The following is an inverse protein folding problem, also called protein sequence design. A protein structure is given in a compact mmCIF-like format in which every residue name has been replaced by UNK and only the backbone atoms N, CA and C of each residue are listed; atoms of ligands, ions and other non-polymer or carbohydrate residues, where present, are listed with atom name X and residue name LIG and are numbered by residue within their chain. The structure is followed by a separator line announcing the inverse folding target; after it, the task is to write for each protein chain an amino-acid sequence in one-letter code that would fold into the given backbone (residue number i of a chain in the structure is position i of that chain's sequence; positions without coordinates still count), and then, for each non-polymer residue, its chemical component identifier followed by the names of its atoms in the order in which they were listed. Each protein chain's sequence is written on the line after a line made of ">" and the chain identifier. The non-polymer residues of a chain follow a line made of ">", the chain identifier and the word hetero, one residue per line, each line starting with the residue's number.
data_IF_326785497048
#
_entry.id   IF_326785497048
#
_cell.length_a   1.000
_cell.length_b   1.000
_cell.length_c   1.000
_cell.angle_alpha   90.00
_cell.angle_beta   90.00
_cell.angle_gamma   90.00
#
_symmetry.space_group_name_H-M   'P 1'
#
loop_
_entity.id
_entity.type
_entity.pdbx_description
1 polymer ?
#
# COMPACT_ATOMS: atom_id res chain seq x y z
N UNK A 1 -18.32 0.09 -0.06
CA UNK A 1 -18.51 0.00 -1.57
C UNK A 1 -17.39 -0.26 -2.02
N UNK A 2 -16.39 0.40 -1.58
CA UNK A 2 -14.75 0.10 -1.65
C UNK A 2 -13.97 -0.90 -1.22
N UNK A 3 -14.78 -1.42 0.14
CA UNK A 3 -13.68 -2.47 1.00
C UNK A 3 -14.65 -3.67 0.70
N UNK A 4 -13.60 -4.58 0.53
CA UNK A 4 -13.92 -5.91 0.77
C UNK A 4 -12.96 -6.99 1.61
N UNK A 5 -13.99 -7.96 2.84
CA UNK A 5 -13.30 -8.53 3.77
C UNK A 5 -12.83 -10.02 3.15
N UNK A 6 -12.02 -9.94 3.15
CA UNK A 6 -11.05 -11.51 2.59
C UNK A 6 -10.98 -12.67 3.57
N UNK A 7 -11.44 -12.00 5.58
CA UNK A 7 -11.69 -13.05 6.14
C UNK A 7 -13.23 -12.62 7.10
N UNK A 8 -13.60 -13.34 7.73
CA UNK A 8 -14.89 -13.37 8.40
C UNK A 8 -14.31 -13.12 9.95
N UNK A 9 -12.83 -13.13 10.05
CA UNK A 9 -12.34 -12.66 11.63
C UNK A 9 -12.65 -12.00 11.97
N UNK A 10 -13.23 -11.84 13.47
CA UNK A 10 -13.50 -10.41 14.58
C UNK A 10 -12.03 -9.33 14.37
N UNK A 11 -12.27 -8.59 14.55
CA UNK A 11 -11.32 -7.23 15.03
C UNK A 11 -10.64 -7.71 16.47
N UNK A 12 -9.09 -7.76 16.24
CA UNK A 12 -8.15 -8.65 17.81
C UNK A 12 -8.29 -7.35 18.72
N UNK A 13 -9.02 -7.38 19.75
CA UNK A 13 -9.02 -7.01 21.05
C UNK A 13 -7.92 -6.26 21.23
N UNK A 14 -6.87 -7.74 21.28
CA UNK A 14 -5.28 -7.86 21.77
C UNK A 14 -4.41 -7.17 20.31
N UNK A 15 -4.82 -6.66 19.20
CA UNK A 15 -4.09 -6.26 18.78
C UNK A 15 -3.86 -4.76 19.01
N UNK A 16 -2.24 -4.54 18.66
CA UNK A 16 -1.97 -3.21 18.98
C UNK A 16 -1.39 -2.26 18.52
N UNK A 17 -2.28 -2.41 17.36
CA UNK A 17 -2.05 -1.33 15.92
C UNK A 17 -2.79 -1.54 14.83
N UNK A 18 -3.39 -0.66 13.98
CA UNK A 18 -4.17 -1.22 12.83
C UNK A 18 -2.69 -0.62 11.91
N UNK A 19 -2.80 -2.01 10.95
CA UNK A 19 -1.73 -2.31 10.29
C UNK A 19 -1.91 -1.47 8.48
N UNK A 20 -1.43 -0.62 7.73
CA UNK A 20 -1.97 -0.38 6.20
C UNK A 20 -0.71 -1.05 5.82
N UNK A 21 -1.08 -2.21 5.18
CA UNK A 21 0.10 -2.99 3.58
C UNK A 21 0.04 -2.22 2.51
N UNK A 22 0.98 -1.15 2.28
CA UNK A 22 0.72 0.23 1.41
C UNK A 22 1.73 -1.16 0.15
N UNK A 23 1.17 -1.16 -1.31
CA UNK A 23 2.01 -1.63 -2.37
C UNK A 23 1.83 -1.19 -3.60
N UNK A 24 0.68 -0.84 -3.88
CA UNK A 24 0.71 -0.24 -5.28
C UNK A 24 -0.24 1.55 -5.11
N UNK A 25 -0.90 1.84 -4.31
CA UNK A 25 -1.10 3.00 -4.19
C UNK A 25 -0.31 3.91 -3.12
N UNK A 26 1.28 4.38 -3.50
CA UNK A 26 2.18 4.88 -2.95
C UNK A 26 1.96 6.45 -3.41
N UNK A 27 0.77 6.84 -2.66
CA UNK A 27 0.31 8.48 -2.41
C UNK A 27 -0.91 8.19 -0.84
N UNK A 28 -0.22 9.74 0.26
CA UNK A 28 -0.28 9.96 1.24
C UNK A 28 -2.27 11.05 0.84
N UNK A 29 -2.36 11.37 -0.25
CA UNK A 29 -3.65 11.89 -0.71
C UNK A 29 -4.97 11.04 -1.43
N UNK A 30 -6.26 11.30 -1.69
CA UNK A 30 -6.94 10.37 -2.72
C UNK A 30 -6.48 9.18 -2.42
N UNK A 31 -6.60 8.38 -2.03
CA UNK A 31 -6.17 7.17 -1.23
C UNK A 31 -7.14 6.75 -0.38
N UNK A 32 -8.39 5.51 -0.65
CA UNK A 32 -9.13 5.21 0.12
C UNK A 32 -8.71 3.67 0.97
N UNK A 33 -7.18 3.38 0.36
CA UNK A 33 -7.38 2.43 1.45
C UNK A 33 -6.84 3.33 2.88
N UNK A 34 -5.53 3.79 2.52
CA UNK A 34 -5.13 4.88 3.74
C UNK A 34 -6.50 5.42 4.40
N UNK A 35 -7.17 6.07 4.30
CA UNK A 35 -8.52 6.88 4.74
C UNK A 35 -9.15 5.70 5.57
N UNK A 36 -9.18 4.56 4.93
CA UNK A 36 -9.90 3.68 5.80
C UNK A 36 -9.18 2.86 6.95
N UNK A 37 -7.82 2.96 6.73
CA UNK A 37 -6.69 2.22 7.71
C UNK A 37 -6.54 3.82 9.45
N UNK A 38 -6.90 4.93 8.55
CA UNK A 38 -7.32 6.11 9.71
C UNK A 38 -8.19 5.97 10.29
N UNK A 39 -9.39 5.40 9.77
CA UNK A 39 -10.51 5.56 10.14
C UNK A 39 -10.01 4.41 11.18
N UNK A 40 -10.37 3.63 10.99
CA UNK A 40 -10.43 1.99 11.71
C UNK A 40 -9.37 2.82 13.17
N UNK A 41 -7.77 3.17 12.75
CA UNK A 41 -7.24 3.16 13.90
C UNK A 41 -7.67 4.50 14.35
N UNK A 42 -8.24 5.16 14.44
CA UNK A 42 -9.22 6.40 15.34
C UNK A 42 -10.52 5.78 15.56
N UNK A 43 -10.84 4.86 15.10
CA UNK A 43 -12.30 4.42 15.87
C UNK A 43 -12.33 3.47 16.71
N UNK A 44 -10.49 2.56 17.10
CA UNK A 44 -10.33 1.49 17.86
C UNK A 44 -9.44 2.39 18.32
N UNK A 45 -9.18 3.55 19.03
CA UNK A 45 -8.35 4.11 19.59
C UNK A 45 -6.53 3.59 19.85
N UNK A 46 -5.93 3.16 18.87
CA UNK A 46 -5.12 2.55 18.33
C UNK A 46 -4.12 3.53 17.17
N UNK A 47 -2.84 3.30 17.35
CA UNK A 47 -1.66 3.25 16.41
C UNK A 47 -2.14 2.60 15.03
N UNK A 48 -1.46 3.62 14.22
CA UNK A 48 -1.66 3.40 12.89
C UNK A 48 -0.02 2.90 12.12
N UNK A 49 0.08 2.29 11.65
CA UNK A 49 1.50 1.80 11.00
C UNK A 49 0.98 1.40 9.61
N UNK A 50 2.01 1.95 8.75
CA UNK A 50 2.05 1.99 7.19
C UNK A 50 3.11 0.95 7.01
N UNK A 51 2.88 -0.26 6.42
CA UNK A 51 4.05 -0.88 6.05
C UNK A 51 3.92 -0.79 4.61
N UNK A 52 5.34 -0.45 3.88
CA UNK A 52 5.85 -0.90 2.23
C UNK A 52 7.16 -1.82 2.16
N UNK A 53 6.89 -2.71 1.51
CA UNK A 53 8.04 -3.52 1.14
C UNK A 53 8.25 -3.95 -0.34
N UNK A 54 10.12 -3.92 -0.17
CA UNK A 54 10.33 -4.07 -1.86
C UNK A 54 11.54 -5.31 -1.35
N UNK A 55 11.52 -6.72 -2.25
CA UNK A 55 11.79 -7.41 -2.33
C UNK A 55 12.68 -7.65 -3.93
N UNK A 56 13.97 -8.24 -3.59
CA UNK A 56 15.22 -8.58 -5.23
C UNK A 56 14.65 -9.53 -5.51
N UNK A 57 14.05 -10.45 -4.94
CA UNK A 57 13.70 -11.64 -5.59
C UNK A 57 12.81 -12.14 -6.81
N UNK A 58 12.68 -10.71 -7.56
CA UNK A 58 11.34 -11.08 -8.82
C UNK A 58 12.88 -10.77 -9.99
N UNK A 59 12.96 -11.76 -10.92
CA UNK A 59 13.29 -12.02 -12.11
C UNK A 59 13.57 -10.65 -13.00
N UNK A 60 12.72 -9.41 -12.73
CA UNK A 60 12.26 -8.65 -14.15
C UNK A 60 12.76 -7.00 -13.02
N UNK A 61 13.52 -7.59 -11.78
CA UNK A 61 13.76 -6.48 -11.06
C UNK A 61 15.18 -5.98 -11.62
N UNK A 62 15.29 -4.47 -11.87
CA UNK A 62 16.53 -3.74 -12.29
C UNK A 62 16.33 -2.15 -11.44
N UNK A 63 17.81 -1.58 -11.93
CA UNK A 63 17.92 -0.50 -10.97
C UNK A 63 17.00 0.56 -11.65
N UNK A 64 16.31 0.68 -12.86
CA UNK A 64 15.05 0.97 -13.03
C UNK A 64 13.87 1.52 -12.27
N UNK A 65 13.71 -0.43 -12.37
CA UNK A 65 12.39 -0.47 -11.31
C UNK A 65 12.47 0.15 -9.97
N UNK A 66 13.59 -0.24 -9.33
CA UNK A 66 14.04 0.22 -7.70
C UNK A 66 14.43 1.43 -7.77
N UNK A 67 14.79 2.21 -8.14
CA UNK A 67 15.09 3.76 -8.33
C UNK A 67 13.58 4.48 -8.21
N UNK A 68 13.10 3.96 -9.41
CA UNK A 68 11.73 4.99 -9.11
C UNK A 68 10.50 4.34 -8.03
N UNK A 69 10.76 3.05 -7.45
CA UNK A 69 9.91 2.67 -6.36
C UNK A 69 10.45 3.36 -5.19
N UNK A 70 11.55 3.40 -4.90
CA UNK A 70 12.40 4.19 -3.68
C UNK A 70 12.38 5.76 -4.20
N UNK A 71 12.19 6.06 -5.02
CA UNK A 71 11.86 7.38 -5.16
C UNK A 71 10.65 7.79 -4.73
N UNK A 72 9.61 6.92 -5.05
CA UNK A 72 8.73 7.24 -4.67
C UNK A 72 8.24 7.17 -3.30
N UNK A 73 8.57 6.03 -3.05
CA UNK A 73 9.13 5.30 -1.21
C UNK A 73 9.82 6.60 -0.70
N UNK A 74 10.26 7.48 -1.00
CA UNK A 74 11.12 8.32 -0.53
C UNK A 74 9.70 9.82 -0.21
N UNK A 75 9.46 9.96 -1.51
CA UNK A 75 8.63 11.03 -1.57
C UNK A 75 7.30 10.80 -0.78
N UNK A 76 7.15 9.43 -0.48
CA UNK A 76 5.42 9.31 0.39
C UNK A 76 6.19 9.76 2.30
N UNK A 77 7.28 9.32 2.53
CA UNK A 77 7.53 9.03 3.52
C UNK A 77 7.65 10.21 4.11
N UNK A 78 7.94 11.15 3.70
CA UNK A 78 7.81 12.65 3.57
C UNK A 78 6.54 13.49 3.92
N UNK A 79 5.61 12.89 3.22
CA UNK A 79 4.19 13.43 3.45
C UNK A 79 3.69 13.09 4.62
N UNK A 80 4.22 11.28 5.05
CA UNK A 80 3.45 10.97 6.11
C UNK A 80 4.00 11.35 7.91
N UNK A 81 5.30 11.64 7.23
CA UNK A 81 5.81 12.61 8.67
C UNK A 81 5.57 13.99 8.64
N UNK A 82 4.91 14.47 7.62
CA UNK A 82 3.93 15.99 7.67
C UNK A 82 2.74 15.41 8.49
N UNK A 83 2.64 14.49 8.27
CA UNK A 83 0.87 14.16 8.77
C UNK A 83 0.82 13.18 10.13
N UNK A 84 2.10 13.08 10.66
CA UNK A 84 2.03 12.40 12.12
C UNK A 84 1.70 10.71 12.08
N UNK A 85 1.83 10.04 10.78
CA UNK A 85 1.91 9.12 10.62
C UNK A 85 3.38 8.10 10.74
N UNK A 86 3.35 6.93 11.04
CA UNK A 86 4.30 6.01 10.87
C UNK A 86 4.57 5.19 9.86
N UNK A 87 5.40 5.77 9.25
CA UNK A 87 5.75 5.11 7.25
C UNK A 87 7.28 3.96 7.98
N UNK A 88 6.81 2.40 7.78
CA UNK A 88 7.80 1.95 7.63
C UNK A 88 8.22 1.31 6.56
N UNK A 89 9.36 1.16 6.05
CA UNK A 89 9.66 0.49 4.27
C UNK A 89 11.09 -0.63 4.60
N UNK A 90 10.67 -1.54 4.35
CA UNK A 90 11.55 -2.72 4.03
C UNK A 90 12.15 -2.84 3.43
N UNK A 91 13.34 -2.86 2.79
CA UNK A 91 14.05 -3.39 1.89
C UNK A 91 14.84 -4.60 1.90
N UNK A 92 14.40 -5.84 1.50
CA UNK A 92 14.99 -7.30 1.33
C UNK A 92 15.92 -7.52 0.13
N UNK A 93 17.29 -7.08 -0.20
CA UNK A 93 18.34 -6.82 -1.16
C UNK A 93 18.49 -8.20 -1.87
N UNK A 94 18.73 -8.70 -0.67
CA UNK A 94 19.14 -10.30 -1.49
C UNK A 94 18.19 -11.54 -1.32
N UNK A 95 16.85 -10.76 -0.84
CA UNK A 95 15.67 -12.28 -0.64
C UNK A 95 15.85 -12.88 0.35
N UNK A 96 16.92 -12.92 1.42
CA UNK A 96 17.29 -14.02 2.38
C UNK A 96 16.41 -13.55 3.47
N UNK A 97 16.02 -12.23 3.64
CA UNK A 97 15.83 -12.11 5.45
C UNK A 97 14.02 -12.30 5.24
N UNK A 98 13.26 -12.18 4.17
CA UNK A 98 12.14 -12.03 4.18
C UNK A 98 10.91 -11.40 4.00
N UNK A 99 9.67 -11.32 4.21
CA UNK A 99 8.84 -10.39 4.59
C UNK A 99 8.34 -9.76 6.03
N UNK A 100 8.41 -9.20 6.61
CA UNK A 100 8.07 -9.08 8.54
C UNK A 100 6.71 -8.51 8.30
N UNK A 101 5.89 -8.53 7.05
CA UNK A 101 4.75 -8.17 6.93
C UNK A 101 3.85 -9.18 7.40
N UNK A 102 3.89 -10.69 7.79
CA UNK A 102 3.36 -11.80 8.41
C UNK A 102 3.27 -11.32 9.84
N UNK A 103 4.71 -11.04 10.40
CA UNK A 103 4.74 -11.28 11.65
C UNK A 103 3.26 -9.43 12.53
N UNK A 104 4.13 -8.57 11.79
CA UNK A 104 2.85 -6.86 11.66
C UNK A 104 1.69 -7.37 11.54
N UNK A 105 1.27 -8.40 10.64
CA UNK A 105 -0.37 -8.42 10.17
C UNK A 105 -0.73 -9.21 11.69
N UNK A 106 0.27 -10.33 12.10
CA UNK A 106 -0.16 -11.10 13.33
C UNK A 106 -0.63 -10.13 14.38
N UNK A 107 0.48 -9.10 14.90
CA UNK A 107 0.28 -8.25 15.82
C UNK A 107 -0.85 -6.93 15.93
N UNK A 108 -1.27 -7.10 14.45
CA UNK A 108 -2.13 -6.02 14.17
C UNK A 108 -3.85 -6.26 14.94
N UNK A 109 -4.60 -5.14 14.98
CA UNK A 109 -6.20 -5.18 14.99
C UNK A 109 -7.04 -5.69 14.16
N UNK A 110 -6.30 -5.01 12.85
CA UNK A 110 -6.78 -5.18 11.75
C UNK A 110 -5.95 -4.62 10.37
N UNK A 111 -5.71 -5.79 9.76
CA UNK A 111 -4.80 -5.39 8.61
C UNK A 111 -5.43 -4.25 7.05
N UNK A 112 -5.26 -3.00 6.78
CA UNK A 112 -5.96 -2.94 5.56
C UNK A 112 -5.14 -3.21 4.68
N UNK A 113 -5.30 -3.03 3.40
CA UNK A 113 -4.54 -3.05 2.14
C UNK A 113 -5.10 -3.02 0.90
N UNK A 114 -4.43 -3.05 -0.60
CA UNK A 114 -5.22 -2.75 -1.45
C UNK A 114 -5.57 -3.79 -2.43
N UNK A 115 -7.19 -3.33 -2.73
CA UNK A 115 -7.83 -4.41 -3.54
C UNK A 115 -7.63 -3.91 -5.31
N UNK A 116 -6.39 -4.62 -5.55
CA UNK A 116 -5.63 -4.44 -7.41
C UNK A 116 -5.91 -5.95 -7.95
N UNK A 117 -6.52 -5.53 -9.02
CA UNK A 117 -6.99 -7.17 -9.57
C UNK A 117 -6.34 -7.76 -10.43
N UNK A 118 -5.16 -7.00 -10.40
CA UNK A 118 -3.93 -7.94 -11.75
C UNK A 118 -2.80 -8.93 -10.75
N UNK A 119 -2.50 -9.84 -11.53
CA UNK A 119 -1.88 -10.42 -11.07
C UNK A 119 -0.23 -9.94 -10.70
N UNK A 120 0.44 -10.01 -9.44
CA UNK A 120 0.40 -10.90 -8.44
C UNK A 120 -0.71 -10.58 -7.37
N UNK A 121 -0.90 -8.90 -6.76
CA UNK A 121 -1.70 -9.30 -6.09
C UNK A 121 -2.73 -9.84 -5.31
N UNK A 122 -3.89 -10.37 -6.46
CA UNK A 122 -4.65 -10.97 -5.69
C UNK A 122 -4.40 -12.20 -4.65
N UNK A 123 -3.33 -13.00 -5.31
CA UNK A 123 -2.48 -13.96 -4.52
C UNK A 123 -1.90 -13.43 -3.13
N UNK A 124 -1.08 -12.24 -3.44
CA UNK A 124 -0.71 -11.98 -2.13
C UNK A 124 -1.37 -11.64 -0.74
N UNK A 125 -2.52 -10.92 -1.18
CA UNK A 125 -3.24 -10.46 0.06
C UNK A 125 -4.19 -11.73 0.48
N UNK A 126 -4.48 -12.57 -0.52
CA UNK A 126 -4.89 -14.09 -0.35
C UNK A 126 -4.56 -14.74 0.83
N UNK A 127 -2.97 -15.39 0.18
CA UNK A 127 -1.83 -15.48 1.26
C UNK A 127 -1.51 -15.23 2.56
N UNK A 128 -1.98 -13.67 2.82
CA UNK A 128 -1.74 -12.80 4.02
C UNK A 128 -3.09 -13.25 4.57
N UNK A 129 -4.02 -13.23 4.54
CA UNK A 129 -5.34 -13.32 5.01
C UNK A 129 -5.16 -14.84 5.37
N UNK A 130 -4.95 -15.86 4.64
CA UNK A 130 -5.12 -17.01 4.63
C UNK A 130 -4.04 -17.69 5.79
N UNK A 131 -2.95 -17.01 6.37
CA UNK A 131 -1.83 -17.01 7.35
C UNK A 131 -1.84 -16.27 8.48
N UNK A 132 -2.73 -15.19 9.07
CA UNK A 132 -2.63 -14.57 10.02
C UNK A 132 -3.91 -14.54 10.18
N UNK A 133 -4.06 -14.61 12.06
CA UNK A 133 -5.39 -14.28 12.68
C UNK A 133 -6.32 -12.80 12.30
N UNK A 134 -6.14 -11.73 12.53
CA UNK A 134 -6.24 -10.80 12.24
C UNK A 134 -7.24 -10.47 10.97
N UNK A 135 -7.84 -9.57 10.64
CA UNK A 135 -8.67 -9.80 9.53
C UNK A 135 -8.13 -8.63 8.84
N UNK A 136 -8.41 -9.03 7.31
CA UNK A 136 -7.67 -8.68 6.30
C UNK A 136 -8.77 -8.02 5.56
N UNK A 137 -8.57 -6.20 5.62
CA UNK A 137 -9.51 -6.08 4.31
C UNK A 137 -9.11 -5.37 3.35
N UNK A 138 -9.35 -5.74 2.37
CA UNK A 138 -8.84 -5.24 0.87
C UNK A 138 -9.63 -3.96 -0.19
N UNK A 139 -9.22 -2.84 -0.28
CA UNK A 139 -9.63 -1.54 -0.24
C UNK A 139 -9.40 -1.03 -1.50
N UNK A 140 -10.27 -0.86 -2.76
CA UNK A 140 -10.28 -0.64 -4.08
C UNK A 140 -10.14 0.81 -4.09
N UNK A 141 -8.41 1.23 -4.32
CA UNK A 141 -7.99 2.29 -4.16
C UNK A 141 -7.95 3.01 -5.66
N UNK A 142 -8.02 2.15 -6.93
CA UNK A 142 -7.26 2.70 -7.89
C UNK A 142 -8.60 2.87 -9.16
N UNK A 143 -9.91 2.37 -8.67
CA UNK A 143 -10.87 2.30 -9.69
C UNK A 143 -11.69 3.43 -9.30
N UNK A 144 -12.08 4.41 -10.62
CA UNK A 144 -13.11 5.28 -10.28
C UNK A 144 -14.71 4.51 -9.72
N UNK A 145 -14.84 3.86 -10.40
CA UNK A 145 -16.26 2.87 -9.77
C UNK A 145 -15.26 1.46 -9.22
N UNK A 146 -15.59 1.61 -8.23
CA UNK A 146 -15.28 0.33 -7.10
C UNK A 146 -15.85 -0.89 -7.86
N UNK A 147 -15.09 -2.03 -8.09
CA UNK A 147 -14.92 -3.04 -8.46
C UNK A 147 -16.59 -4.02 -8.44
N UNK A 148 -16.61 -3.90 -7.06
CA UNK A 148 -17.69 -4.23 -6.14
C UNK A 148 -18.63 -4.17 -6.77
N UNK A 149 -18.94 -2.52 -6.65
CA UNK A 149 -20.29 -2.00 -7.40
C UNK A 149 -21.00 -2.83 -8.99
N UNK A 150 -19.98 -3.29 -9.70
CA UNK A 150 -20.08 -3.77 -11.16
C UNK A 150 -20.50 -5.34 -11.04
N UNK A 151 -20.32 -5.72 -9.95
CA UNK A 151 -20.92 -7.04 -9.20
C UNK A 151 -20.83 -8.44 -10.78
N UNK A 152 -20.04 -8.01 -12.04
CA UNK A 152 -20.01 -9.12 -12.79
C UNK A 152 -19.19 -8.80 -13.79
N UNK A 153 -18.82 -9.86 -14.24
CA UNK A 153 -18.20 -9.51 -15.92
C UNK A 153 -18.69 -9.27 -16.68
N UNK A 154 -18.20 -8.26 -17.99
CA UNK A 154 -18.67 -8.23 -19.30
C UNK A 154 -17.67 -8.29 -20.20
N UNK A 155 -18.32 -9.37 -20.98
CA UNK A 155 -17.32 -10.18 -22.59
C UNK A 155 -17.17 -8.71 -23.40
N UNK A 156 -18.09 -7.90 -23.19
CA UNK A 156 -17.58 -6.35 -24.10
C UNK A 156 -18.12 -5.29 -23.52
N UNK A 157 -16.59 -4.48 -24.23
CA UNK A 157 -17.06 -3.04 -23.87
C UNK A 157 -17.85 -2.47 -23.79
N UNK A 158 -18.56 -2.43 -24.56
CA UNK A 158 -20.07 -1.87 -24.99
C UNK A 158 -21.16 -2.28 -23.99
N UNK A 159 -21.15 -3.19 -23.04
CA UNK A 159 -21.87 -3.34 -22.11
C UNK A 159 -21.69 -2.89 -21.13
N UNK A 160 -20.36 -3.27 -20.89
CA UNK A 160 -19.45 -2.55 -19.57
C UNK A 160 -19.61 -0.81 -19.54
N UNK A 161 -19.67 -0.06 -20.91
CA UNK A 161 -19.59 1.09 -20.98
C UNK A 161 -21.29 1.43 -20.62
N UNK A 162 -22.26 0.99 -20.95
CA UNK A 162 -23.58 1.04 -20.71
C UNK A 162 -24.36 1.05 -19.39
N UNK A 163 -23.45 0.13 -18.98
CA UNK A 163 -23.52 0.00 -16.91
C UNK A 163 -22.91 0.87 -16.34
N UNK A 164 -21.63 1.11 -16.24
CA UNK A 164 -20.70 2.62 -15.90
C UNK A 164 -21.66 3.94 -16.20
N UNK A 165 -22.35 4.32 -17.57
CA UNK A 165 -23.06 5.23 -18.43
C UNK A 165 -22.34 6.71 -17.15
N UNK A 166 -23.32 7.37 -16.85
CA UNK A 166 -23.09 8.78 -16.62
C UNK A 166 -22.23 8.72 -14.55
N UNK A 167 -22.47 7.72 -14.36
CA UNK A 167 -22.20 7.00 -13.06
C UNK A 167 -20.40 7.52 -12.85
N UNK A 168 -19.89 6.81 -13.93
CA UNK A 168 -18.50 6.86 -14.35
C UNK A 168 -18.14 8.41 -14.13
N UNK A 169 -18.84 9.44 -14.68
CA UNK A 169 -18.75 10.95 -15.27
C UNK A 169 -18.77 11.79 -13.66
N UNK A 170 -19.91 11.14 -13.09
CA UNK A 170 -20.30 12.12 -11.68
C UNK A 170 -19.20 11.62 -10.60
N UNK A 171 -18.91 10.50 -10.76
CA UNK A 171 -17.63 10.02 -9.52
C UNK A 171 -16.56 10.84 -10.15
N UNK A 172 -15.70 10.59 -11.15
CA UNK A 172 -14.94 11.14 -11.86
C UNK A 172 -14.56 12.96 -11.12
N UNK A 173 -15.80 13.59 -11.30
CA UNK A 173 -15.83 14.90 -10.84
C UNK A 173 -16.51 15.39 -9.11
N UNK A 174 -16.16 14.25 -8.20
CA UNK A 174 -16.37 14.59 -7.35
C UNK A 174 -14.83 13.97 -6.44
N UNK A 175 -14.59 15.21 -5.36
CA UNK A 175 -13.34 15.40 -5.16
C UNK A 175 -13.41 13.66 -3.62
N UNK A 176 -12.26 13.54 -3.59
CA UNK A 176 -12.36 12.28 -3.19
C UNK A 176 -12.29 12.94 -1.14
N UNK A 177 -13.12 12.62 -0.32
CA UNK A 177 -13.02 12.96 0.76
C UNK A 177 -12.62 12.25 2.10
N UNK A 178 -10.87 12.98 1.92
CA UNK A 178 -9.93 12.25 2.86
C UNK A 178 -10.47 12.46 4.00
N UNK A 179 -9.46 11.67 5.33
CA UNK A 179 -10.21 11.08 6.58
C UNK A 179 -9.34 12.41 7.18
N UNK A 180 -10.44 13.46 7.90
CA UNK A 180 -9.70 14.51 9.03
C UNK A 180 -9.43 14.40 10.13
N UNK A 181 -9.06 12.92 10.21
CA UNK A 181 -8.37 12.60 11.89
C UNK A 181 -7.13 12.02 11.69
N UNK A 182 -6.40 12.78 12.74
CA UNK A 182 -4.97 11.59 12.80
C UNK A 182 -4.84 10.65 13.82
N UNK A 183 -4.32 9.71 13.30
CA UNK A 183 -4.72 8.34 14.48
C UNK A 183 -3.34 8.52 15.45
N UNK A 184 -2.89 7.97 16.58
CA UNK A 184 -1.86 8.04 17.25
C UNK A 184 -1.23 7.53 16.49
N UNK A 185 0.14 8.00 17.17
CA UNK A 185 1.83 7.71 16.00
C UNK A 185 1.73 6.37 16.70
N UNK A 186 2.80 5.23 15.87
CA UNK A 186 2.91 3.77 16.18
C UNK A 186 4.40 4.50 16.61
N UNK A 187 4.91 3.95 17.97
CA UNK A 187 6.17 4.66 18.45
C UNK A 187 6.96 3.32 19.03
N UNK A 188 6.36 1.99 18.14
CA UNK A 188 6.92 0.92 18.78
C UNK A 188 8.51 0.50 17.49
N UNK A 189 9.46 0.34 18.59
CA UNK A 189 10.36 -0.58 17.83
C UNK A 189 9.82 -1.95 16.48
N UNK A 190 10.45 -2.03 15.44
CA UNK A 190 10.30 -2.77 14.31
C UNK A 190 11.59 -3.54 14.70
N UNK A 191 11.50 -4.93 14.01
CA UNK A 191 12.00 -5.87 14.34
C UNK A 191 13.47 -6.10 13.02
N UNK A 192 13.93 -4.48 12.32
CA UNK A 192 14.09 -3.98 10.94
C UNK A 192 14.63 -2.73 11.18
N UNK A 193 15.63 -2.10 10.46
CA UNK A 193 16.32 -0.59 10.70
C UNK A 193 15.79 -0.25 9.69
N UNK A 194 14.98 1.02 9.91
CA UNK A 194 14.29 1.77 9.26
C UNK A 194 14.94 2.83 8.63
N UNK A 195 14.77 2.50 6.94
CA UNK A 195 15.56 3.85 6.11
C UNK A 195 15.57 4.88 6.65
N UNK A 196 16.84 5.88 6.87
CA UNK A 196 16.87 7.36 7.12
C UNK A 196 16.09 8.12 5.41
N UNK A 197 15.30 8.29 5.06
CA UNK A 197 15.02 8.85 4.06
C UNK A 197 15.97 10.25 3.65
N UNK A 198 16.29 11.16 4.57
CA UNK A 198 16.95 12.53 4.47
C UNK A 198 19.11 11.93 4.42
N UNK A 199 19.02 11.10 4.31
CA UNK A 199 20.43 10.85 4.57
C UNK A 199 20.79 9.51 3.59
N UNK A 200 19.94 8.79 3.17
CA UNK A 200 20.08 7.52 2.45
C UNK A 200 19.93 8.04 0.98
N UNK A 201 21.03 7.32 0.37
CA UNK A 201 21.22 7.08 -1.31
C UNK A 201 20.80 6.08 -1.78
N UNK A 202 19.45 6.39 -2.80
CA UNK A 202 18.83 5.48 -3.75
C UNK A 202 19.70 4.65 -4.44
N UNK A 203 20.95 5.38 -5.20
CA UNK A 203 21.77 4.29 -5.94
C UNK A 203 22.58 3.35 -5.12
N UNK A 204 23.33 3.84 -4.12
CA UNK A 204 23.81 2.71 -3.27
C UNK A 204 22.27 1.89 -2.73
N UNK A 205 21.60 2.26 -2.13
CA UNK A 205 20.31 1.29 -2.29
C UNK A 205 20.43 0.03 -3.45
N UNK A 206 20.28 0.45 -4.76
CA UNK A 206 20.37 0.05 -5.62
C UNK A 206 21.64 -1.14 -5.94
N UNK A 207 22.38 -0.46 -5.76
CA UNK A 207 23.75 -1.17 -6.28
C UNK A 207 23.65 -2.24 -4.77
N UNK A 208 23.56 -2.44 -3.80
CA UNK A 208 23.46 -3.04 -2.67
C UNK A 208 22.27 -4.49 -3.18
N UNK A 209 21.66 -4.44 -4.21
CA UNK A 209 20.52 -5.66 -4.41
C UNK A 209 20.78 -6.46 -5.47
N UNK A 210 20.35 -7.11 -5.56
CA UNK A 210 20.26 -8.46 -6.66
C UNK A 210 19.63 -8.61 -7.40
N UNK A 211 19.96 -7.82 -8.30
CA UNK A 211 18.93 -6.83 -9.52
C UNK A 211 19.67 -6.70 -10.85
N UNK A 212 19.14 -6.81 -11.82
CA UNK A 212 19.86 -6.34 -13.06
C UNK A 212 20.00 -4.84 -13.28
N UNK A 213 21.49 -4.35 -13.24
CA UNK A 213 21.52 -3.39 -13.01
C UNK A 213 22.08 -2.84 -14.55
N UNK A 214 22.11 -3.89 -15.60
CA UNK A 214 22.24 -3.26 -16.81
C UNK A 214 20.77 -2.21 -17.37
N UNK A 215 20.20 -2.04 -16.84
CA UNK A 215 18.91 -1.40 -17.12
C UNK A 215 18.47 -0.38 -15.95
N UNK A 216 19.36 1.04 -16.22
CA UNK A 216 19.44 2.05 -15.84
C UNK A 216 18.21 2.95 -15.48
N UNK A 217 18.26 3.47 -14.43
CA UNK A 217 16.70 4.98 -14.38
C UNK A 217 16.64 5.44 -15.63
N UNK A 218 15.46 5.99 -15.51
CA UNK A 218 14.93 6.80 -16.86
C UNK A 218 15.03 8.37 -16.01
N UNK A 219 15.87 9.19 -16.44
CA UNK A 219 16.47 10.23 -15.91
C UNK A 219 15.31 11.81 -15.62
N UNK A 220 14.77 11.44 -16.63
CA UNK A 220 13.58 12.63 -16.63
C UNK A 220 12.01 11.78 -16.63
N UNK A 221 11.72 10.63 -15.80
CA UNK A 221 10.89 10.23 -15.21
C UNK A 221 11.00 9.61 -13.88
N UNK A 222 11.35 10.85 -12.70
CA UNK A 222 11.41 10.31 -11.17
C UNK A 222 10.08 9.67 -10.66
N UNK A 223 10.31 9.11 -9.62
CA UNK A 223 9.50 8.63 -9.32
C UNK A 223 9.02 9.22 -7.86
N UNK A 224 7.65 9.34 -7.72
CA UNK A 224 6.97 9.84 -6.69
C UNK A 224 5.32 10.74 -6.70
N UNK A 225 5.25 10.92 -5.56
CA UNK A 225 3.44 11.39 -6.07
C UNK A 225 3.91 12.85 -6.59
N UNK A 226 4.71 13.38 -5.63
CA UNK A 226 4.67 14.89 -6.66
C UNK A 226 5.40 14.96 -7.88
N UNK A 227 6.53 13.84 -8.10
CA UNK A 227 6.35 14.20 -9.45
C UNK A 227 5.89 14.45 -10.97
N UNK A 228 4.46 13.18 -10.12
CA UNK A 228 3.22 13.44 -10.89
C UNK A 228 2.76 14.79 -11.20
N UNK A 229 2.65 15.23 -10.51
CA UNK A 229 2.18 16.83 -10.19
C UNK A 229 2.69 17.86 -10.85
#
# INVERSE_FOLDING_TARGET
>A
ERVRLLSEHPLQEEGIFGLYWMHHAVRDYENPALDTAIHMASTLDIPLLVYQGLSGAHRFNSDRHFTFILEGARDVAAQFEKRGIRYAFHLDADSSAGSPLYSLGQQAAVVITEDYPAPPFPRWIKRLADQITPPVWAVDSHCIIPMQSIGKWYSRAYHFRNKIGSNAWERAARNWPEAASTPKYFSEELSWDVLDWETVSIADLCASCDIDHSIGPIHHTPGGMMAGH
#
